data_IF_606227598378
#
_entry.id   IF_606227598378
#
_cell.length_a   1.000
_cell.length_b   1.000
_cell.length_c   1.000
_cell.angle_alpha   90.00
_cell.angle_beta   90.00
_cell.angle_gamma   90.00
#
_symmetry.space_group_name_H-M   'P 1'
#
loop_
_entity.id
_entity.type
_entity.pdbx_description
1 polymer ?
2 non-polymer ?
3 water ?
#
# COMPACT_ATOMS: atom_id res chain seq x y z
N UNK A 10 -15.72 1.46 -16.04
CA UNK A 10 -15.70 0.07 -16.58
C UNK A 10 -16.72 -0.80 -15.87
N UNK A 11 -17.26 -1.79 -16.58
CA UNK A 11 -17.95 -2.91 -15.96
C UNK A 11 -16.93 -3.80 -15.28
N UNK A 12 -17.32 -4.45 -14.19
CA UNK A 12 -16.41 -5.33 -13.46
C UNK A 12 -16.91 -6.75 -13.32
N UNK A 13 -15.98 -7.71 -13.27
CA UNK A 13 -16.34 -9.14 -13.15
C UNK A 13 -16.75 -9.53 -11.73
N UNK A 14 -16.51 -8.65 -10.77
CA UNK A 14 -16.91 -8.83 -9.37
C UNK A 14 -17.46 -7.48 -8.88
N UNK A 15 -18.24 -7.50 -7.80
CA UNK A 15 -18.72 -6.29 -7.17
C UNK A 15 -17.52 -5.53 -6.60
N UNK A 16 -17.40 -4.24 -6.96
CA UNK A 16 -16.36 -3.40 -6.38
C UNK A 16 -16.92 -2.66 -5.18
N UNK A 17 -16.20 -2.72 -4.07
CA UNK A 17 -16.57 -1.93 -2.90
C UNK A 17 -16.34 -0.46 -3.25
N UNK A 18 -17.00 0.43 -2.50
CA UNK A 18 -16.83 1.84 -2.78
C UNK A 18 -15.35 2.23 -2.61
N UNK A 19 -14.83 3.07 -3.51
CA UNK A 19 -13.43 3.46 -3.42
C UNK A 19 -13.20 4.29 -2.14
N UNK A 20 -12.00 4.21 -1.57
CA UNK A 20 -11.76 4.92 -0.31
C UNK A 20 -11.75 6.43 -0.46
N UNK A 21 -12.39 7.09 0.49
CA UNK A 21 -12.40 8.55 0.50
C UNK A 21 -12.43 9.07 1.93
N UNK A 22 -12.31 10.38 2.08
CA UNK A 22 -12.35 11.03 3.38
C UNK A 22 -13.39 12.14 3.36
N UNK A 23 -14.05 12.30 4.50
CA UNK A 23 -14.95 13.42 4.69
C UNK A 23 -14.23 14.75 4.44
N UNK A 24 -14.99 15.69 3.89
CA UNK A 24 -14.54 17.08 3.76
C UNK A 24 -15.46 17.93 4.65
N UNK A 25 -14.84 18.76 5.50
CA UNK A 25 -15.57 19.63 6.41
C UNK A 25 -16.65 20.45 5.70
N UNK A 26 -17.88 20.38 6.20
CA UNK A 26 -19.01 21.20 5.72
C UNK A 26 -19.41 20.96 4.25
N UNK A 27 -19.01 19.79 3.72
CA UNK A 27 -19.36 19.43 2.36
C UNK A 27 -19.94 18.01 2.34
N UNK A 28 -20.78 17.71 1.34
CA UNK A 28 -21.14 16.31 1.08
C UNK A 28 -20.19 15.65 0.07
N UNK A 29 -19.34 16.46 -0.58
CA UNK A 29 -18.34 15.90 -1.49
C UNK A 29 -17.18 15.33 -0.65
N UNK A 30 -16.43 14.43 -1.26
CA UNK A 30 -15.42 13.63 -0.55
C UNK A 30 -14.04 13.83 -1.18
N UNK A 31 -13.01 13.50 -0.40
CA UNK A 31 -11.65 13.49 -0.92
C UNK A 31 -11.25 12.05 -1.24
N UNK A 32 -11.06 11.71 -2.54
CA UNK A 32 -10.75 10.32 -2.92
C UNK A 32 -9.28 10.03 -2.67
N UNK A 33 -8.99 8.95 -1.97
CA UNK A 33 -7.61 8.63 -1.59
C UNK A 33 -6.94 7.82 -2.71
N UNK A 34 -5.73 8.23 -3.07
CA UNK A 34 -4.93 7.59 -4.10
C UNK A 34 -3.91 6.67 -3.40
N UNK A 35 -2.80 7.23 -2.92
CA UNK A 35 -1.86 6.48 -2.07
C UNK A 35 -1.64 7.25 -0.78
N UNK A 36 -1.06 6.56 0.18
CA UNK A 36 -0.83 7.12 1.52
C UNK A 36 0.65 6.91 1.86
N UNK A 37 1.38 8.02 2.06
CA UNK A 37 2.80 7.99 2.39
C UNK A 37 2.97 8.42 3.84
N UNK A 38 3.90 7.81 4.55
CA UNK A 38 4.11 8.10 5.95
C UNK A 38 5.60 8.28 6.20
N UNK A 39 6.01 9.45 6.67
CA UNK A 39 7.43 9.66 6.98
C UNK A 39 7.84 8.98 8.31
N UNK A 40 9.05 8.43 8.39
CA UNK A 40 9.49 7.60 9.58
C UNK A 40 9.70 8.15 11.02
N UNK A 41 10.83 8.83 11.29
CA UNK A 41 11.12 9.70 12.42
C UNK A 41 11.36 11.12 11.93
N UNK A 42 10.37 12.01 12.08
CA UNK A 42 10.46 13.36 11.53
C UNK A 42 10.22 14.47 12.55
N UNK A 43 10.30 14.17 13.83
CA UNK A 43 10.21 15.19 14.87
C UNK A 43 11.41 15.11 15.81
N UNK A 44 11.89 16.27 16.21
CA UNK A 44 12.86 16.39 17.30
C UNK A 44 12.14 16.81 18.60
N UNK A 45 12.82 16.72 19.73
CA UNK A 45 12.26 17.13 21.03
C UNK A 45 12.26 18.65 21.25
N UNK A 46 12.62 19.41 20.20
CA UNK A 46 12.76 20.86 20.26
C UNK A 46 12.65 21.51 18.87
N UNK A 47 12.98 22.80 18.80
CA UNK A 47 13.22 23.56 17.55
C UNK A 47 12.41 23.12 16.33
N UNK A 55 22.85 19.30 8.76
CA UNK A 55 23.23 17.90 8.75
C UNK A 55 22.06 16.96 9.09
N UNK A 56 20.84 17.33 8.70
CA UNK A 56 19.71 16.42 8.83
C UNK A 56 19.97 15.22 7.95
N UNK A 57 19.58 14.04 8.42
CA UNK A 57 19.59 12.85 7.56
C UNK A 57 18.33 12.88 6.68
N UNK A 58 18.42 12.38 5.43
CA UNK A 58 17.23 12.31 4.60
C UNK A 58 16.13 11.48 5.27
N UNK A 59 14.87 11.83 5.02
CA UNK A 59 13.77 11.06 5.59
C UNK A 59 13.63 9.70 4.92
N UNK A 60 12.98 8.77 5.62
CA UNK A 60 12.56 7.52 4.99
C UNK A 60 11.05 7.41 5.13
N UNK A 61 10.45 6.50 4.38
CA UNK A 61 9.00 6.44 4.25
C UNK A 61 8.50 5.01 4.30
N UNK A 62 7.30 4.85 4.86
CA UNK A 62 6.52 3.65 4.58
C UNK A 62 5.18 4.13 4.04
N UNK A 63 4.30 3.19 3.72
CA UNK A 63 3.00 3.53 3.17
C UNK A 63 1.91 2.75 3.89
N UNK A 64 0.65 3.15 3.64
CA UNK A 64 -0.50 2.34 4.03
C UNK A 64 -1.40 2.23 2.79
N UNK A 65 -2.20 1.15 2.68
CA UNK A 65 -3.12 1.08 1.54
C UNK A 65 -4.19 2.16 1.68
N UNK A 66 -4.69 2.63 0.55
CA UNK A 66 -5.68 3.69 0.53
C UNK A 66 -6.89 3.37 1.42
N UNK A 67 -7.33 2.09 1.43
CA UNK A 67 -8.50 1.76 2.22
C UNK A 67 -8.19 1.45 3.69
N UNK A 68 -6.94 1.63 4.13
CA UNK A 68 -6.62 1.67 5.57
C UNK A 68 -7.03 3.00 6.19
N UNK A 69 -7.33 4.01 5.37
CA UNK A 69 -7.78 5.31 5.85
C UNK A 69 -9.25 5.14 6.22
N UNK A 70 -9.53 5.37 7.49
CA UNK A 70 -10.87 5.24 8.04
C UNK A 70 -11.16 6.51 8.85
N UNK A 71 -12.42 6.72 9.24
CA UNK A 71 -12.69 7.91 10.03
C UNK A 71 -12.10 7.85 11.43
N UNK A 72 -11.51 8.98 11.84
CA UNK A 72 -11.05 9.16 13.23
C UNK A 72 -12.26 9.59 14.06
N UNK A 73 -13.24 8.71 14.13
CA UNK A 73 -14.55 9.00 14.72
C UNK A 73 -15.21 7.66 14.97
N UNK A 74 -16.13 7.61 15.94
CA UNK A 74 -16.85 6.36 16.19
C UNK A 74 -15.92 5.32 16.81
N UNK A 75 -15.90 4.11 16.24
CA UNK A 75 -15.04 3.03 16.71
C UNK A 75 -13.99 2.75 15.66
N UNK A 76 -12.77 2.49 16.12
CA UNK A 76 -11.67 1.99 15.28
C UNK A 76 -11.36 0.59 15.77
N UNK A 77 -11.45 -0.40 14.87
CA UNK A 77 -11.29 -1.80 15.26
C UNK A 77 -9.88 -2.09 15.79
N UNK A 78 -9.82 -2.96 16.79
CA UNK A 78 -8.56 -3.52 17.25
C UNK A 78 -8.18 -4.68 16.32
N UNK A 79 -6.98 -4.65 15.73
CA UNK A 79 -6.69 -5.65 14.68
C UNK A 79 -6.29 -6.99 15.26
N UNK A 80 -6.34 -8.05 14.43
CA UNK A 80 -5.79 -9.34 14.85
C UNK A 80 -4.26 -9.32 14.90
N UNK A 81 -3.68 -10.38 15.45
CA UNK A 81 -2.22 -10.59 15.45
C UNK A 81 -1.43 -9.54 16.21
N UNK A 82 -2.05 -8.88 17.17
CA UNK A 82 -1.29 -8.00 18.04
C UNK A 82 -1.77 -8.01 19.48
N UNK A 83 -0.81 -7.78 20.38
CA UNK A 83 -1.06 -7.42 21.77
C UNK A 83 -0.45 -6.07 22.09
N UNK A 84 -0.08 -5.30 21.06
CA UNK A 84 0.67 -4.07 21.34
C UNK A 84 0.39 -3.05 20.23
N UNK A 85 -0.80 -2.47 20.29
CA UNK A 85 -1.28 -1.51 19.27
C UNK A 85 -0.84 -0.10 19.67
N UNK A 86 0.07 0.50 18.90
CA UNK A 86 0.56 1.83 19.24
C UNK A 86 -0.10 2.93 18.45
N UNK A 87 -0.11 4.11 19.05
CA UNK A 87 -0.62 5.32 18.41
C UNK A 87 0.53 6.28 18.07
N UNK A 88 0.44 6.93 16.91
CA UNK A 88 1.33 8.06 16.58
C UNK A 88 0.47 9.14 15.90
N UNK A 89 0.17 10.22 16.63
CA UNK A 89 -0.60 11.37 16.11
C UNK A 89 0.21 12.14 15.08
N UNK A 90 -0.43 12.52 13.97
CA UNK A 90 0.28 13.19 12.88
C UNK A 90 -0.59 14.20 12.17
N UNK A 91 0.03 15.25 11.66
CA UNK A 91 -0.62 16.11 10.67
C UNK A 91 -0.64 15.38 9.32
N UNK A 92 -1.81 15.37 8.69
CA UNK A 92 -2.00 14.71 7.39
C UNK A 92 -2.16 15.80 6.33
N UNK A 93 -1.35 15.70 5.27
CA UNK A 93 -1.42 16.65 4.14
C UNK A 93 -2.11 15.95 2.97
N UNK A 94 -3.12 16.60 2.41
CA UNK A 94 -3.84 16.06 1.26
C UNK A 94 -3.40 16.76 -0.01
N UNK A 95 -3.03 15.98 -1.02
CA UNK A 95 -2.46 16.54 -2.25
C UNK A 95 -3.56 16.79 -3.27
N UNK A 96 -3.50 17.95 -3.94
CA UNK A 96 -4.49 18.29 -4.96
C UNK A 96 -3.97 18.43 -6.38
N UNK A 97 -2.67 18.23 -6.60
CA UNK A 97 -2.06 18.47 -7.93
C UNK A 97 -0.90 17.49 -8.09
N UNK A 98 -0.89 16.78 -9.22
CA UNK A 98 0.15 15.80 -9.54
C UNK A 98 1.50 16.48 -9.69
N UNK A 99 2.57 15.75 -9.40
CA UNK A 99 3.91 16.27 -9.73
C UNK A 99 5.02 15.28 -9.49
N UNK A 100 6.08 15.37 -10.27
CA UNK A 100 7.31 14.65 -9.96
C UNK A 100 8.45 15.62 -9.84
N UNK A 101 9.43 15.25 -9.01
CA UNK A 101 10.59 16.12 -8.78
C UNK A 101 10.15 17.56 -8.47
N UNK A 102 9.22 17.69 -7.52
CA UNK A 102 8.70 18.98 -7.09
C UNK A 102 9.73 19.71 -6.25
N UNK A 103 10.01 20.97 -6.60
CA UNK A 103 10.91 21.82 -5.82
C UNK A 103 10.21 22.20 -4.52
N UNK A 104 10.95 22.19 -3.37
CA UNK A 104 10.31 22.62 -2.12
C UNK A 104 9.59 23.97 -2.23
N UNK A 105 10.15 24.89 -3.02
CA UNK A 105 9.53 26.22 -3.20
C UNK A 105 8.16 26.16 -3.90
N UNK A 106 7.91 25.07 -4.64
CA UNK A 106 6.63 24.88 -5.33
C UNK A 106 5.71 23.89 -4.61
N UNK A 107 6.20 23.23 -3.57
CA UNK A 107 5.49 22.10 -2.97
C UNK A 107 4.11 22.43 -2.40
N UNK A 108 3.99 23.58 -1.72
CA UNK A 108 2.73 23.89 -1.04
C UNK A 108 1.61 24.15 -2.04
N UNK A 109 1.98 24.56 -3.26
CA UNK A 109 0.99 24.74 -4.32
C UNK A 109 0.33 23.41 -4.75
N UNK A 110 0.95 22.28 -4.39
CA UNK A 110 0.35 20.96 -4.64
C UNK A 110 -0.60 20.48 -3.55
N UNK A 111 -0.72 21.26 -2.48
CA UNK A 111 -1.52 20.87 -1.32
C UNK A 111 -2.97 21.29 -1.49
N UNK A 112 -3.88 20.30 -1.45
CA UNK A 112 -5.31 20.60 -1.36
C UNK A 112 -5.73 21.10 0.03
N UNK A 113 -5.25 20.43 1.06
CA UNK A 113 -5.66 20.78 2.41
C UNK A 113 -5.07 19.84 3.43
N UNK A 114 -5.66 19.87 4.62
CA UNK A 114 -5.05 19.22 5.79
C UNK A 114 -6.08 18.54 6.66
N UNK A 115 -5.62 17.53 7.38
CA UNK A 115 -6.39 16.89 8.42
C UNK A 115 -5.44 16.40 9.49
N UNK A 116 -5.99 15.65 10.44
CA UNK A 116 -5.22 15.06 11.54
C UNK A 116 -5.45 13.55 11.49
N UNK A 117 -4.39 12.77 11.70
CA UNK A 117 -4.53 11.33 11.65
C UNK A 117 -3.78 10.64 12.77
N UNK A 118 -3.99 9.33 12.89
CA UNK A 118 -3.22 8.51 13.80
C UNK A 118 -2.63 7.37 12.96
N UNK A 119 -1.30 7.29 12.95
CA UNK A 119 -0.61 6.12 12.42
C UNK A 119 -0.71 5.06 13.51
N UNK A 120 -1.52 4.04 13.28
CA UNK A 120 -1.60 2.89 14.21
C UNK A 120 -0.66 1.78 13.77
N UNK A 121 0.00 1.14 14.74
CA UNK A 121 1.03 0.13 14.48
C UNK A 121 0.80 -1.13 15.32
N UNK A 122 0.88 -2.30 14.69
CA UNK A 122 1.04 -3.55 15.43
C UNK A 122 2.54 -3.61 15.78
N UNK A 123 2.87 -3.05 16.93
CA UNK A 123 4.27 -2.78 17.28
C UNK A 123 5.07 -4.03 17.58
N UNK A 124 4.41 -5.06 18.11
CA UNK A 124 5.04 -6.36 18.26
C UNK A 124 5.46 -6.94 16.92
N UNK A 125 4.57 -6.87 15.91
CA UNK A 125 4.98 -7.30 14.57
C UNK A 125 6.10 -6.39 14.01
N UNK A 126 6.05 -5.10 14.29
CA UNK A 126 7.10 -4.21 13.81
C UNK A 126 8.45 -4.58 14.40
N UNK A 127 8.47 -4.91 15.70
CA UNK A 127 9.73 -5.30 16.36
C UNK A 127 10.32 -6.54 15.68
N UNK A 128 9.48 -7.51 15.34
CA UNK A 128 9.97 -8.71 14.69
C UNK A 128 10.47 -8.40 13.28
N UNK A 129 9.74 -7.55 12.55
CA UNK A 129 10.18 -7.16 11.21
C UNK A 129 11.55 -6.47 11.26
N UNK A 130 11.72 -5.55 12.20
CA UNK A 130 13.02 -4.88 12.33
C UNK A 130 14.15 -5.87 12.63
N UNK A 131 13.91 -6.80 13.55
CA UNK A 131 14.91 -7.80 13.93
C UNK A 131 15.36 -8.61 12.71
N UNK A 132 14.43 -8.90 11.81
CA UNK A 132 14.69 -9.78 10.68
C UNK A 132 14.96 -9.05 9.38
N UNK A 133 14.98 -7.72 9.46
CA UNK A 133 15.14 -6.87 8.26
C UNK A 133 14.06 -7.23 7.23
N UNK A 134 12.83 -7.37 7.69
CA UNK A 134 11.71 -7.76 6.84
C UNK A 134 10.74 -6.60 6.66
N UNK A 135 9.82 -6.72 5.70
CA UNK A 135 8.93 -5.59 5.42
C UNK A 135 7.99 -5.24 6.57
N UNK A 136 7.60 -3.99 6.62
CA UNK A 136 6.77 -3.43 7.69
C UNK A 136 5.28 -3.47 7.39
N UNK A 137 4.87 -4.06 6.27
CA UNK A 137 3.45 -3.96 5.84
C UNK A 137 2.48 -4.56 6.87
N UNK A 138 2.83 -5.71 7.47
CA UNK A 138 1.91 -6.27 8.47
C UNK A 138 1.82 -5.35 9.69
N UNK A 139 2.95 -4.74 10.04
CA UNK A 139 2.98 -3.82 11.19
C UNK A 139 2.24 -2.50 10.95
N UNK A 140 2.28 -1.99 9.73
CA UNK A 140 1.86 -0.62 9.45
C UNK A 140 0.65 -0.45 8.52
N UNK A 141 0.35 -1.46 7.70
CA UNK A 141 -0.64 -1.28 6.64
C UNK A 141 -1.87 -2.15 6.78
N UNK A 142 -2.24 -2.46 8.02
CA UNK A 142 -3.33 -3.38 8.33
C UNK A 142 -4.68 -2.65 8.30
N UNK A 143 -5.76 -3.36 8.56
CA UNK A 143 -7.09 -2.75 8.44
C UNK A 143 -7.26 -1.63 9.46
N UNK A 144 -7.84 -0.51 9.03
CA UNK A 144 -8.16 0.59 9.94
C UNK A 144 -6.90 1.10 10.64
N UNK A 145 -5.75 1.05 9.93
CA UNK A 145 -4.49 1.47 10.51
C UNK A 145 -4.19 2.96 10.31
N UNK A 146 -5.06 3.70 9.62
CA UNK A 146 -4.87 5.15 9.46
C UNK A 146 -6.14 5.97 9.63
N UNK A 147 -6.67 6.06 10.85
CA UNK A 147 -7.80 6.96 11.06
C UNK A 147 -7.41 8.41 10.80
N UNK A 148 -8.29 9.13 10.11
CA UNK A 148 -8.08 10.52 9.71
C UNK A 148 -9.35 11.32 9.96
N UNK A 149 -9.20 12.57 10.40
CA UNK A 149 -10.34 13.49 10.52
C UNK A 149 -10.87 13.91 9.16
N UNK A 150 -12.02 14.58 9.18
CA UNK A 150 -12.43 15.34 8.01
C UNK A 150 -11.31 16.28 7.58
N UNK A 151 -11.21 16.51 6.28
CA UNK A 151 -10.19 17.41 5.72
C UNK A 151 -10.75 18.80 5.54
N UNK A 152 -9.86 19.78 5.62
CA UNK A 152 -10.19 21.18 5.36
C UNK A 152 -9.27 21.73 4.27
N UNK A 153 -9.82 22.56 3.38
CA UNK A 153 -9.02 23.12 2.28
C UNK A 153 -7.95 24.07 2.82
N UNK A 154 -6.80 24.11 2.15
CA UNK A 154 -5.71 25.01 2.55
C UNK A 154 -6.11 26.48 2.48
N UNK A 155 -7.05 26.81 1.59
CA UNK A 155 -7.62 28.17 1.55
C UNK A 155 -8.23 28.56 2.90
N UNK A 156 -8.76 27.57 3.62
CA UNK A 156 -9.37 27.81 4.93
C UNK A 156 -8.36 27.70 6.08
N UNK A 157 -7.45 26.73 6.01
CA UNK A 157 -6.57 26.45 7.15
C UNK A 157 -5.30 27.30 7.09
N UNK A 158 -4.91 27.73 5.89
CA UNK A 158 -3.53 28.17 5.67
C UNK A 158 -2.58 26.97 5.71
N UNK A 159 -1.29 27.25 5.47
CA UNK A 159 -0.26 26.22 5.54
C UNK A 159 0.44 26.33 6.91
N UNK A 160 0.08 25.44 7.85
CA UNK A 160 0.56 25.59 9.22
C UNK A 160 2.05 25.27 9.34
N UNK A 161 2.79 26.12 10.04
CA UNK A 161 4.22 25.92 10.26
C UNK A 161 4.51 25.69 11.74
N UNK A 162 3.52 25.92 12.58
CA UNK A 162 3.69 25.78 14.02
C UNK A 162 2.33 25.47 14.57
N UNK A 163 2.29 25.00 15.82
CA UNK A 163 1.04 24.70 16.51
C UNK A 163 1.12 23.40 17.28
N UNK A 164 0.41 23.34 18.40
CA UNK A 164 0.38 22.13 19.22
C UNK A 164 -0.23 20.95 18.47
N UNK A 165 0.45 19.82 18.58
CA UNK A 165 -0.03 18.53 18.07
C UNK A 165 -0.03 17.57 19.25
N UNK A 166 -1.15 16.89 19.48
CA UNK A 166 -1.32 16.16 20.74
C UNK A 166 -2.28 14.99 20.58
N UNK A 167 -2.18 14.05 21.51
CA UNK A 167 -3.07 12.89 21.59
C UNK A 167 -3.24 12.56 23.07
N UNK A 168 -4.47 12.22 23.45
CA UNK A 168 -4.77 11.77 24.81
C UNK A 168 -5.53 10.46 24.76
N UNK A 169 -5.46 9.73 25.87
CA UNK A 169 -6.19 8.50 26.06
C UNK A 169 -6.98 8.64 27.36
N UNK A 170 -8.31 8.47 27.26
CA UNK A 170 -9.20 8.65 28.41
C UNK A 170 -8.94 9.94 29.16
N UNK A 171 -8.58 10.97 28.40
CA UNK A 171 -8.39 12.33 28.93
C UNK A 171 -6.99 12.67 29.37
N UNK A 172 -6.08 11.70 29.30
CA UNK A 172 -4.71 11.91 29.76
C UNK A 172 -3.79 12.04 28.55
N UNK A 173 -2.99 13.11 28.52
CA UNK A 173 -2.08 13.32 27.37
C UNK A 173 -1.08 12.18 27.24
N UNK A 174 -0.90 11.67 26.02
CA UNK A 174 0.09 10.62 25.77
C UNK A 174 1.14 11.02 24.74
N UNK A 175 0.84 12.02 23.92
CA UNK A 175 1.82 12.60 23.01
C UNK A 175 1.60 14.09 22.93
N UNK A 176 2.69 14.82 22.82
CA UNK A 176 2.60 16.26 22.70
C UNK A 176 3.87 16.83 22.09
N UNK A 177 3.67 17.74 21.17
CA UNK A 177 4.78 18.50 20.61
C UNK A 177 4.22 19.66 19.81
N UNK A 178 5.02 20.17 18.89
CA UNK A 178 4.60 21.29 18.06
C UNK A 178 5.01 21.01 16.62
N UNK A 179 4.19 21.44 15.65
CA UNK A 179 4.55 21.27 14.24
C UNK A 179 5.93 21.87 13.92
N UNK A 180 6.35 22.87 14.68
CA UNK A 180 7.66 23.51 14.44
C UNK A 180 8.81 22.55 14.77
N UNK A 181 8.50 21.43 15.43
CA UNK A 181 9.48 20.40 15.79
C UNK A 181 9.85 19.51 14.60
N UNK A 182 9.14 19.63 13.49
CA UNK A 182 9.42 18.75 12.33
C UNK A 182 10.85 18.94 11.88
N UNK A 183 11.53 17.83 11.59
CA UNK A 183 12.90 17.85 11.08
C UNK A 183 12.90 18.34 9.62
N UNK A 184 12.14 17.65 8.77
CA UNK A 184 11.89 18.09 7.42
C UNK A 184 10.49 18.67 7.35
N UNK A 185 10.35 19.96 7.02
CA UNK A 185 9.02 20.53 6.96
C UNK A 185 8.23 20.03 5.75
N UNK A 186 6.94 20.32 5.74
CA UNK A 186 6.02 19.82 4.74
C UNK A 186 6.53 19.98 3.28
N UNK A 187 7.02 21.18 2.89
CA UNK A 187 7.49 21.33 1.50
C UNK A 187 8.58 20.33 1.11
N UNK A 188 9.51 20.08 2.02
CA UNK A 188 10.58 19.10 1.77
C UNK A 188 10.08 17.67 1.76
N UNK A 189 9.14 17.36 2.63
CA UNK A 189 8.57 16.01 2.65
C UNK A 189 7.89 15.71 1.30
N UNK A 190 7.09 16.66 0.84
CA UNK A 190 6.47 16.56 -0.49
C UNK A 190 7.52 16.36 -1.58
N UNK A 191 8.57 17.19 -1.54
CA UNK A 191 9.63 17.09 -2.53
C UNK A 191 10.26 15.70 -2.54
N UNK A 192 10.59 15.18 -1.35
CA UNK A 192 11.18 13.84 -1.28
C UNK A 192 10.27 12.77 -1.83
N UNK A 193 8.97 12.78 -1.50
CA UNK A 193 8.07 11.72 -2.01
C UNK A 193 8.04 11.79 -3.54
N UNK A 194 7.95 13.01 -4.07
CA UNK A 194 7.85 13.23 -5.52
C UNK A 194 9.10 12.84 -6.32
N UNK A 195 10.20 12.52 -5.63
CA UNK A 195 11.41 12.02 -6.29
C UNK A 195 11.46 10.49 -6.32
N UNK A 196 10.58 9.84 -5.55
CA UNK A 196 10.51 8.38 -5.50
C UNK A 196 9.43 7.83 -6.42
N UNK A 197 8.28 8.52 -6.46
CA UNK A 197 7.12 8.18 -7.28
C UNK A 197 6.53 9.49 -7.82
N UNK A 198 5.64 9.42 -8.81
CA UNK A 198 4.87 10.59 -9.16
C UNK A 198 3.84 10.83 -8.07
N UNK A 199 3.88 12.02 -7.47
CA UNK A 199 2.84 12.41 -6.53
C UNK A 199 1.56 12.68 -7.33
N UNK A 200 0.41 12.32 -6.76
CA UNK A 200 -0.88 12.51 -7.45
C UNK A 200 -1.89 13.22 -6.57
N UNK A 201 -2.75 14.01 -7.20
CA UNK A 201 -3.97 14.46 -6.53
C UNK A 201 -4.68 13.25 -5.93
N UNK A 202 -5.03 13.38 -4.66
CA UNK A 202 -5.62 12.28 -3.92
C UNK A 202 -4.66 11.63 -2.93
N UNK A 203 -3.39 11.94 -3.03
CA UNK A 203 -2.45 11.38 -2.06
C UNK A 203 -2.58 12.03 -0.69
N UNK A 204 -2.35 11.22 0.33
CA UNK A 204 -2.22 11.70 1.70
C UNK A 204 -0.82 11.43 2.22
N UNK A 205 -0.28 12.41 2.96
CA UNK A 205 1.03 12.25 3.56
C UNK A 205 0.94 12.47 5.07
N UNK A 206 1.29 11.46 5.84
CA UNK A 206 1.40 11.56 7.28
C UNK A 206 2.83 12.07 7.56
N UNK A 207 2.93 13.21 8.26
CA UNK A 207 4.18 13.99 8.28
C UNK A 207 5.08 13.82 9.50
N UNK A 208 4.74 12.87 10.35
CA UNK A 208 5.57 12.54 11.50
C UNK A 208 4.81 12.72 12.80
N UNK A 209 5.42 12.28 13.89
CA UNK A 209 4.75 12.26 15.19
C UNK A 209 5.63 12.86 16.27
N UNK A 210 5.03 13.62 17.19
CA UNK A 210 5.82 14.21 18.29
C UNK A 210 6.15 13.16 19.35
N UNK A 211 6.86 13.59 20.39
CA UNK A 211 7.27 12.71 21.47
C UNK A 211 6.11 12.07 22.25
N UNK A 212 6.43 11.00 22.97
CA UNK A 212 5.43 10.20 23.72
C UNK A 212 5.20 8.88 23.00
N UNK A 213 5.35 7.80 23.74
CA UNK A 213 5.20 6.42 23.22
C UNK A 213 4.04 5.79 23.97
N UNK A 214 3.07 5.24 23.25
CA UNK A 214 1.98 4.62 23.95
C UNK A 214 1.19 3.63 23.15
N UNK A 215 0.60 2.70 23.89
CA UNK A 215 -0.27 1.68 23.35
C UNK A 215 -1.72 1.94 23.72
N UNK A 216 -2.62 1.28 22.99
CA UNK A 216 -4.05 1.40 23.14
C UNK A 216 -4.63 0.02 23.44
N UNK A 217 -5.68 -0.01 24.25
CA UNK A 217 -6.39 -1.27 24.45
C UNK A 217 -7.89 -1.07 24.25
N UNK A 218 -8.64 -2.18 24.07
CA UNK A 218 -10.08 -2.04 23.80
C UNK A 218 -10.78 -1.15 24.84
N UNK A 219 -11.61 -0.25 24.35
CA UNK A 219 -12.41 0.63 25.20
C UNK A 219 -11.72 1.95 25.45
N UNK A 220 -10.43 2.08 25.13
CA UNK A 220 -9.76 3.38 25.28
C UNK A 220 -10.42 4.43 24.39
N UNK A 221 -10.60 5.63 24.95
CA UNK A 221 -11.12 6.77 24.20
C UNK A 221 -9.93 7.63 23.78
N UNK A 222 -9.69 7.68 22.48
CA UNK A 222 -8.54 8.42 21.93
C UNK A 222 -9.02 9.76 21.45
N UNK A 223 -8.39 10.82 21.93
CA UNK A 223 -8.66 12.14 21.43
C UNK A 223 -7.34 12.76 20.96
N UNK A 224 -7.43 13.81 20.18
CA UNK A 224 -6.20 14.47 19.74
C UNK A 224 -6.46 15.57 18.77
N UNK A 225 -5.40 16.20 18.31
CA UNK A 225 -5.60 17.30 17.39
C UNK A 225 -4.33 17.99 16.98
N UNK A 226 -4.50 18.90 16.04
CA UNK A 226 -3.48 19.86 15.70
C UNK A 226 -4.17 21.22 15.72
N UNK A 227 -3.65 22.13 16.57
CA UNK A 227 -4.22 23.46 16.70
C UNK A 227 -4.33 24.13 15.34
N UNK A 228 -5.48 24.75 15.07
CA UNK A 228 -5.72 25.40 13.79
C UNK A 228 -6.20 24.48 12.67
N UNK A 229 -6.19 23.17 12.91
CA UNK A 229 -6.60 22.20 11.87
C UNK A 229 -7.86 21.43 12.25
N UNK A 230 -7.75 20.50 13.21
CA UNK A 230 -8.88 19.66 13.58
C UNK A 230 -8.58 18.96 14.90
N UNK A 231 -9.63 18.51 15.57
CA UNK A 231 -9.51 17.60 16.70
C UNK A 231 -10.37 16.37 16.41
N UNK A 232 -10.23 15.32 17.22
CA UNK A 232 -11.01 14.09 16.99
C UNK A 232 -11.23 13.37 18.29
N UNK A 233 -12.18 12.43 18.23
CA UNK A 233 -12.38 11.41 19.26
C UNK A 233 -12.77 10.13 18.56
N UNK A 234 -12.20 9.02 19.01
CA UNK A 234 -12.73 7.68 18.66
C UNK A 234 -12.49 6.70 19.81
N UNK A 235 -13.21 5.58 19.81
CA UNK A 235 -12.97 4.53 20.82
C UNK A 235 -12.34 3.32 20.13
N UNK A 236 -11.47 2.62 20.84
CA UNK A 236 -10.84 1.40 20.34
C UNK A 236 -11.80 0.22 20.53
N UNK A 237 -12.02 -0.56 19.47
CA UNK A 237 -12.94 -1.67 19.53
C UNK A 237 -12.38 -2.88 20.26
N UNK A 238 -13.22 -3.91 20.38
CA UNK A 238 -12.89 -5.13 21.09
C UNK A 238 -11.78 -5.92 20.40
N UNK A 239 -10.93 -6.57 21.21
CA UNK A 239 -9.92 -7.47 20.65
C UNK A 239 -10.64 -8.68 20.00
N UNK A 240 -10.29 -9.01 18.74
CA UNK A 240 -10.98 -10.13 18.09
C UNK A 240 -10.51 -11.47 18.67
N UNK B 2 -41.70 -5.64 -5.25
CA UNK B 2 -40.53 -6.43 -5.74
C UNK B 2 -39.26 -5.63 -5.46
N UNK B 3 -38.10 -6.22 -5.74
CA UNK B 3 -36.82 -5.60 -5.35
C UNK B 3 -36.53 -4.36 -6.15
N UNK B 4 -35.89 -3.40 -5.49
CA UNK B 4 -35.48 -2.17 -6.13
C UNK B 4 -34.34 -1.55 -5.36
N UNK B 5 -33.56 -0.74 -6.06
CA UNK B 5 -32.53 0.07 -5.41
C UNK B 5 -32.18 1.26 -6.26
N UNK B 6 -31.54 2.24 -5.66
CA UNK B 6 -31.06 3.39 -6.37
C UNK B 6 -29.80 3.80 -5.66
N UNK B 7 -28.66 3.39 -6.20
CA UNK B 7 -27.42 3.75 -5.56
C UNK B 7 -26.90 5.10 -6.06
N UNK B 8 -26.43 5.90 -5.12
CA UNK B 8 -25.94 7.24 -5.41
C UNK B 8 -24.43 7.25 -5.20
N UNK B 9 -23.69 7.77 -6.16
CA UNK B 9 -22.25 7.81 -6.07
C UNK B 9 -21.82 9.12 -5.44
N UNK B 10 -20.80 9.07 -4.58
CA UNK B 10 -20.22 10.30 -4.03
C UNK B 10 -19.63 11.22 -5.08
N UNK B 11 -19.76 12.52 -4.85
CA UNK B 11 -19.01 13.54 -5.59
C UNK B 11 -17.67 13.75 -4.92
N UNK B 12 -16.65 14.15 -5.68
CA UNK B 12 -15.31 14.36 -5.14
C UNK B 12 -14.86 15.81 -5.35
N UNK B 13 -14.06 16.30 -4.40
CA UNK B 13 -13.59 17.69 -4.42
C UNK B 13 -12.44 17.91 -5.39
N UNK B 14 -11.84 16.82 -5.86
CA UNK B 14 -10.82 16.88 -6.90
C UNK B 14 -11.20 15.85 -7.98
N UNK B 15 -10.57 15.93 -9.16
CA UNK B 15 -10.76 14.90 -10.18
C UNK B 15 -10.28 13.54 -9.63
N UNK B 16 -11.16 12.54 -9.67
CA UNK B 16 -10.79 11.18 -9.30
C UNK B 16 -10.42 10.40 -10.57
N UNK B 17 -9.23 9.81 -10.53
CA UNK B 17 -8.74 9.00 -11.63
C UNK B 17 -9.54 7.70 -11.65
N UNK B 18 -9.64 7.06 -12.82
CA UNK B 18 -10.24 5.74 -12.95
C UNK B 18 -9.59 4.80 -11.94
N UNK B 19 -10.40 4.04 -11.20
CA UNK B 19 -9.85 3.15 -10.19
C UNK B 19 -9.05 2.03 -10.86
N UNK B 20 -7.99 1.56 -10.18
CA UNK B 20 -7.12 0.56 -10.82
C UNK B 20 -7.88 -0.73 -11.12
N UNK B 21 -7.63 -1.30 -12.28
CA UNK B 21 -8.24 -2.58 -12.67
C UNK B 21 -7.37 -3.30 -13.67
N UNK B 22 -7.65 -4.58 -13.86
CA UNK B 22 -6.86 -5.47 -14.75
C UNK B 22 -7.78 -5.97 -15.83
N UNK B 23 -7.26 -6.05 -17.04
CA UNK B 23 -7.95 -6.66 -18.17
C UNK B 23 -8.32 -8.09 -17.81
N UNK B 24 -9.45 -8.54 -18.33
CA UNK B 24 -9.86 -9.93 -18.23
C UNK B 24 -9.88 -10.52 -19.63
N UNK B 25 -9.24 -11.67 -19.78
CA UNK B 25 -9.22 -12.39 -21.05
C UNK B 25 -10.64 -12.72 -21.54
N UNK B 26 -10.88 -12.51 -22.84
CA UNK B 26 -12.16 -12.81 -23.50
C UNK B 26 -13.37 -12.09 -22.84
N UNK B 27 -13.13 -10.88 -22.32
CA UNK B 27 -14.20 -10.06 -21.73
C UNK B 27 -13.92 -8.58 -21.90
N UNK B 28 -14.99 -7.79 -21.99
CA UNK B 28 -14.87 -6.34 -21.90
C UNK B 28 -14.94 -5.83 -20.45
N UNK B 29 -15.34 -6.69 -19.50
CA UNK B 29 -15.34 -6.30 -18.10
C UNK B 29 -13.92 -6.46 -17.54
N UNK B 30 -13.66 -5.75 -16.45
CA UNK B 30 -12.32 -5.76 -15.87
C UNK B 30 -12.37 -6.21 -14.41
N UNK B 31 -11.19 -6.40 -13.83
CA UNK B 31 -11.08 -6.84 -12.45
C UNK B 31 -10.57 -5.67 -11.60
N UNK B 32 -11.42 -5.13 -10.70
CA UNK B 32 -11.03 -3.97 -9.89
C UNK B 32 -10.11 -4.40 -8.76
N UNK B 33 -8.97 -3.74 -8.62
CA UNK B 33 -7.96 -4.13 -7.65
C UNK B 33 -8.19 -3.42 -6.32
N UNK B 34 -8.13 -4.21 -5.24
CA UNK B 34 -8.36 -3.72 -3.89
C UNK B 34 -6.98 -3.52 -3.22
N UNK B 35 -6.39 -4.60 -2.70
CA UNK B 35 -5.00 -4.56 -2.23
C UNK B 35 -4.16 -5.60 -2.96
N UNK B 36 -2.83 -5.47 -2.86
CA UNK B 36 -1.91 -6.39 -3.52
C UNK B 36 -0.94 -6.94 -2.47
N UNK B 37 -0.96 -8.26 -2.25
CA UNK B 37 -0.09 -8.90 -1.27
C UNK B 37 0.94 -9.74 -2.01
N UNK B 38 2.17 -9.74 -1.51
CA UNK B 38 3.28 -10.43 -2.19
C UNK B 38 4.03 -11.27 -1.17
N UNK B 39 4.13 -12.56 -1.42
CA UNK B 39 4.84 -13.41 -0.51
C UNK B 39 6.36 -13.27 -0.72
N UNK B 40 7.05 -13.25 0.41
CA UNK B 40 8.45 -13.40 0.40
C UNK B 40 8.72 -14.83 -0.01
N UNK B 41 9.94 -15.20 0.18
CA UNK B 41 10.55 -16.39 -0.43
C UNK B 41 9.64 -17.61 -0.33
N UNK B 42 9.12 -18.06 -1.46
CA UNK B 42 8.13 -19.13 -1.48
C UNK B 42 8.38 -20.23 -2.52
N UNK B 43 9.60 -20.34 -3.04
CA UNK B 43 9.95 -21.45 -3.92
C UNK B 43 11.16 -22.19 -3.44
N UNK B 44 11.13 -23.51 -3.57
CA UNK B 44 12.25 -24.33 -3.21
C UNK B 44 12.80 -25.07 -4.43
N UNK B 45 13.92 -25.77 -4.24
CA UNK B 45 14.57 -26.55 -5.30
C UNK B 45 13.83 -27.86 -5.55
N UNK B 55 9.59 -28.97 7.94
CA UNK B 55 9.73 -27.88 8.90
C UNK B 55 9.79 -26.53 8.16
N UNK B 56 8.73 -26.21 7.43
CA UNK B 56 8.62 -24.93 6.72
C UNK B 56 8.45 -23.79 7.72
N UNK B 57 9.16 -22.69 7.48
CA UNK B 57 8.90 -21.48 8.24
C UNK B 57 7.69 -20.78 7.65
N UNK B 58 6.90 -20.10 8.50
CA UNK B 58 5.77 -19.32 8.02
C UNK B 58 6.24 -18.30 6.97
N UNK B 59 5.38 -18.00 5.98
CA UNK B 59 5.74 -16.99 4.98
C UNK B 59 5.70 -15.59 5.59
N UNK B 60 6.36 -14.64 4.92
CA UNK B 60 6.18 -13.22 5.23
C UNK B 60 5.72 -12.51 3.96
N UNK B 61 5.25 -11.29 4.13
CA UNK B 61 4.57 -10.57 3.05
C UNK B 61 4.98 -9.12 2.97
N UNK B 62 5.04 -8.60 1.75
CA UNK B 62 5.00 -7.16 1.55
C UNK B 62 3.81 -6.89 0.63
N UNK B 63 3.57 -5.62 0.31
CA UNK B 63 2.43 -5.24 -0.53
C UNK B 63 2.90 -4.29 -1.62
N UNK B 64 2.03 -4.04 -2.59
CA UNK B 64 2.19 -2.98 -3.56
C UNK B 64 0.87 -2.20 -3.57
N UNK B 65 0.90 -0.91 -3.94
CA UNK B 65 -0.36 -0.19 -4.05
C UNK B 65 -1.16 -0.72 -5.25
N UNK B 66 -2.47 -0.64 -5.15
CA UNK B 66 -3.36 -1.14 -6.20
C UNK B 66 -3.00 -0.57 -7.56
N UNK B 67 -2.63 0.72 -7.60
CA UNK B 67 -2.36 1.35 -8.88
C UNK B 67 -0.93 1.14 -9.39
N UNK B 68 -0.12 0.33 -8.69
CA UNK B 68 1.15 -0.14 -9.22
C UNK B 68 0.96 -1.30 -10.18
N UNK B 69 -0.26 -1.84 -10.22
CA UNK B 69 -0.60 -2.95 -11.13
C UNK B 69 -0.88 -2.34 -12.49
N UNK B 70 -0.03 -2.66 -13.46
CA UNK B 70 -0.10 -2.11 -14.79
C UNK B 70 -0.05 -3.25 -15.79
N UNK B 71 -0.39 -2.98 -17.07
CA UNK B 71 -0.34 -4.07 -18.03
C UNK B 71 1.06 -4.60 -18.28
N UNK B 72 1.18 -5.91 -18.34
CA UNK B 72 2.44 -6.57 -18.69
C UNK B 72 2.52 -6.65 -20.23
N UNK B 73 2.50 -5.47 -20.85
CA UNK B 73 2.51 -5.32 -22.31
C UNK B 73 2.88 -3.89 -22.62
N UNK B 74 3.20 -3.61 -23.87
CA UNK B 74 3.62 -2.28 -24.22
C UNK B 74 4.94 -1.93 -23.59
N UNK B 75 5.01 -0.77 -22.96
CA UNK B 75 6.19 -0.29 -22.26
C UNK B 75 5.89 -0.28 -20.77
N UNK B 76 6.88 -0.69 -19.97
CA UNK B 76 6.77 -0.62 -18.53
C UNK B 76 7.88 0.36 -18.12
N UNK B 77 7.51 1.45 -17.47
CA UNK B 77 8.49 2.50 -17.20
C UNK B 77 9.64 2.03 -16.29
N UNK B 78 10.84 2.51 -16.55
CA UNK B 78 11.97 2.31 -15.65
C UNK B 78 11.87 3.41 -14.57
N UNK B 79 11.80 3.03 -13.28
CA UNK B 79 11.50 4.01 -12.23
C UNK B 79 12.72 4.90 -11.92
N UNK B 80 12.47 6.06 -11.28
CA UNK B 80 13.55 6.90 -10.78
C UNK B 80 14.24 6.23 -9.58
N UNK B 81 15.34 6.81 -9.12
CA UNK B 81 16.02 6.41 -7.86
C UNK B 81 16.55 4.99 -7.87
N UNK B 82 16.85 4.45 -9.04
CA UNK B 82 17.47 3.16 -9.09
C UNK B 82 18.47 3.01 -10.23
N UNK B 83 19.51 2.22 -9.99
CA UNK B 83 20.39 1.75 -11.04
C UNK B 83 20.36 0.23 -11.06
N UNK B 84 19.34 -0.37 -10.42
CA UNK B 84 19.34 -1.84 -10.26
C UNK B 84 17.91 -2.39 -10.10
N UNK B 85 17.19 -2.43 -11.22
CA UNK B 85 15.80 -2.91 -11.29
C UNK B 85 15.81 -4.41 -11.47
N UNK B 86 15.19 -5.16 -10.56
CA UNK B 86 15.16 -6.61 -10.69
C UNK B 86 13.79 -7.15 -11.04
N UNK B 87 13.79 -8.31 -11.70
CA UNK B 87 12.55 -9.03 -12.05
C UNK B 87 12.37 -10.27 -11.21
N UNK B 88 11.11 -10.56 -10.88
CA UNK B 88 10.71 -11.84 -10.30
C UNK B 88 9.38 -12.26 -10.92
N UNK B 89 9.40 -13.30 -11.75
CA UNK B 89 8.17 -13.84 -12.36
C UNK B 89 7.31 -14.55 -11.30
N UNK B 90 5.99 -14.32 -11.31
CA UNK B 90 5.10 -14.90 -10.28
C UNK B 90 3.74 -15.23 -10.83
N UNK B 91 3.13 -16.31 -10.31
CA UNK B 91 1.70 -16.55 -10.48
C UNK B 91 0.91 -15.57 -9.60
N UNK B 92 -0.04 -14.87 -10.21
CA UNK B 92 -0.88 -13.92 -9.49
C UNK B 92 -2.29 -14.50 -9.31
N UNK B 93 -2.75 -14.53 -8.06
CA UNK B 93 -4.08 -15.04 -7.72
C UNK B 93 -5.03 -13.88 -7.45
N UNK B 94 -6.18 -13.90 -8.12
CA UNK B 94 -7.18 -12.82 -7.97
C UNK B 94 -8.33 -13.32 -7.12
N UNK B 95 -8.67 -12.57 -6.06
CA UNK B 95 -9.68 -13.01 -5.08
C UNK B 95 -11.07 -12.50 -5.46
N UNK B 96 -12.07 -13.36 -5.34
CA UNK B 96 -13.45 -12.98 -5.65
C UNK B 96 -14.43 -13.02 -4.49
N UNK B 97 -13.97 -13.36 -3.29
CA UNK B 97 -14.86 -13.50 -2.13
C UNK B 97 -14.14 -13.10 -0.87
N UNK B 98 -14.78 -12.22 -0.09
CA UNK B 98 -14.18 -11.74 1.14
C UNK B 98 -13.98 -12.88 2.15
N UNK B 99 -13.03 -12.72 3.05
CA UNK B 99 -12.97 -13.62 4.20
C UNK B 99 -11.88 -13.33 5.17
N UNK B 100 -12.11 -13.64 6.43
CA UNK B 100 -11.03 -13.64 7.40
C UNK B 100 -10.88 -15.04 8.00
N UNK B 101 -9.65 -15.36 8.44
CA UNK B 101 -9.37 -16.66 9.04
C UNK B 101 -9.92 -17.81 8.17
N UNK B 102 -9.54 -17.78 6.90
CA UNK B 102 -10.01 -18.74 5.91
C UNK B 102 -9.22 -20.05 6.10
N UNK B 103 -9.93 -21.17 6.20
CA UNK B 103 -9.23 -22.46 6.29
C UNK B 103 -8.67 -22.79 4.90
N UNK B 104 -7.44 -23.36 4.84
CA UNK B 104 -6.89 -23.77 3.55
C UNK B 104 -7.85 -24.62 2.73
N UNK B 105 -8.62 -25.50 3.39
CA UNK B 105 -9.55 -26.35 2.66
C UNK B 105 -10.64 -25.56 1.93
N UNK B 106 -10.88 -24.32 2.35
CA UNK B 106 -11.92 -23.46 1.76
C UNK B 106 -11.33 -22.34 0.90
N UNK B 107 -10.01 -22.23 0.89
CA UNK B 107 -9.38 -21.04 0.32
C UNK B 107 -9.58 -20.88 -1.19
N UNK B 108 -9.50 -21.98 -1.94
CA UNK B 108 -9.66 -21.88 -3.38
C UNK B 108 -11.06 -21.39 -3.78
N UNK B 109 -12.07 -21.60 -2.93
CA UNK B 109 -13.40 -21.07 -3.21
C UNK B 109 -13.46 -19.56 -3.19
N UNK B 110 -12.43 -18.92 -2.61
CA UNK B 110 -12.32 -17.47 -2.62
C UNK B 110 -11.64 -16.93 -3.84
N UNK B 111 -11.14 -17.81 -4.71
CA UNK B 111 -10.35 -17.35 -5.87
C UNK B 111 -11.24 -17.11 -7.09
N UNK B 112 -11.20 -15.88 -7.63
CA UNK B 112 -11.89 -15.58 -8.89
C UNK B 112 -11.10 -16.11 -10.10
N UNK B 113 -9.79 -15.93 -10.11
CA UNK B 113 -9.00 -16.27 -11.28
C UNK B 113 -7.54 -16.05 -11.09
N UNK B 114 -6.80 -16.10 -12.20
CA UNK B 114 -5.35 -16.10 -12.18
C UNK B 114 -4.78 -15.25 -13.28
N UNK B 115 -3.56 -14.73 -13.04
CA UNK B 115 -2.78 -14.12 -14.07
C UNK B 115 -1.31 -14.37 -13.82
N UNK B 116 -0.47 -13.72 -14.62
CA UNK B 116 0.99 -13.84 -14.50
C UNK B 116 1.52 -12.43 -14.28
N UNK B 117 2.44 -12.29 -13.34
CA UNK B 117 2.94 -10.97 -12.98
C UNK B 117 4.45 -10.94 -12.86
N UNK B 118 4.99 -9.75 -12.82
CA UNK B 118 6.41 -9.57 -12.49
C UNK B 118 6.46 -8.64 -11.28
N UNK B 119 7.02 -9.13 -10.18
CA UNK B 119 7.35 -8.29 -9.04
C UNK B 119 8.63 -7.57 -9.43
N UNK B 120 8.53 -6.28 -9.69
CA UNK B 120 9.72 -5.45 -9.94
C UNK B 120 10.22 -4.81 -8.66
N UNK B 121 11.54 -4.74 -8.54
CA UNK B 121 12.18 -4.23 -7.32
C UNK B 121 13.27 -3.23 -7.63
N UNK B 122 13.30 -2.13 -6.89
CA UNK B 122 14.48 -1.24 -6.91
C UNK B 122 15.44 -1.87 -5.90
N UNK B 123 16.31 -2.76 -6.39
CA UNK B 123 17.08 -3.67 -5.53
C UNK B 123 18.14 -2.92 -4.72
N UNK B 124 18.71 -1.87 -5.30
CA UNK B 124 19.62 -1.01 -4.54
C UNK B 124 18.94 -0.38 -3.33
N UNK B 125 17.74 0.16 -3.52
CA UNK B 125 16.97 0.68 -2.38
C UNK B 125 16.63 -0.42 -1.41
N UNK B 126 16.32 -1.61 -1.92
CA UNK B 126 16.04 -2.72 -1.02
C UNK B 126 17.22 -3.09 -0.14
N UNK B 127 18.42 -3.13 -0.73
CA UNK B 127 19.58 -3.52 0.06
C UNK B 127 19.83 -2.49 1.18
N UNK B 128 19.63 -1.21 0.87
CA UNK B 128 19.76 -0.13 1.86
C UNK B 128 18.75 -0.30 2.97
N UNK B 129 17.51 -0.58 2.61
CA UNK B 129 16.46 -0.82 3.60
C UNK B 129 16.80 -1.99 4.52
N UNK B 130 17.29 -3.08 3.95
CA UNK B 130 17.64 -4.24 4.76
C UNK B 130 18.77 -3.91 5.75
N UNK B 131 19.79 -3.19 5.29
CA UNK B 131 20.94 -2.80 6.13
C UNK B 131 20.48 -1.99 7.34
N UNK B 132 19.47 -1.15 7.14
CA UNK B 132 18.98 -0.22 8.17
C UNK B 132 17.72 -0.72 8.92
N UNK B 133 17.24 -1.93 8.61
CA UNK B 133 15.96 -2.41 9.16
C UNK B 133 14.85 -1.41 8.92
N UNK B 134 14.76 -0.91 7.69
CA UNK B 134 13.81 0.13 7.33
C UNK B 134 12.78 -0.46 6.35
N UNK B 135 11.67 0.25 6.13
CA UNK B 135 10.59 -0.30 5.32
C UNK B 135 10.99 -0.49 3.85
N UNK B 136 10.34 -1.45 3.20
CA UNK B 136 10.63 -1.83 1.82
C UNK B 136 9.77 -1.13 0.80
N UNK B 137 8.95 -0.18 1.21
CA UNK B 137 7.99 0.41 0.27
C UNK B 137 8.64 1.09 -0.92
N UNK B 138 9.71 1.85 -0.69
CA UNK B 138 10.40 2.43 -1.83
C UNK B 138 10.95 1.34 -2.78
N UNK B 139 11.43 0.24 -2.21
CA UNK B 139 12.01 -0.84 -2.99
C UNK B 139 10.95 -1.61 -3.80
N UNK B 140 9.74 -1.74 -3.24
CA UNK B 140 8.78 -2.72 -3.75
C UNK B 140 7.48 -2.14 -4.26
N UNK B 141 7.13 -0.92 -3.84
CA UNK B 141 5.79 -0.37 -4.07
C UNK B 141 5.74 0.87 -4.92
N UNK B 142 6.71 0.99 -5.81
CA UNK B 142 6.88 2.16 -6.65
C UNK B 142 5.98 2.12 -7.91
N UNK B 143 6.07 3.14 -8.77
CA UNK B 143 5.18 3.17 -9.92
C UNK B 143 5.44 2.04 -10.88
N UNK B 144 4.37 1.42 -11.39
CA UNK B 144 4.50 0.35 -12.40
C UNK B 144 5.39 -0.78 -11.88
N UNK B 145 5.33 -1.04 -10.58
CA UNK B 145 6.13 -2.10 -9.97
C UNK B 145 5.50 -3.48 -10.01
N UNK B 146 4.28 -3.59 -10.55
CA UNK B 146 3.63 -4.90 -10.66
C UNK B 146 2.91 -5.10 -11.98
N UNK B 147 3.69 -5.21 -13.08
CA UNK B 147 3.01 -5.56 -14.33
C UNK B 147 2.32 -6.94 -14.21
N UNK B 148 1.08 -7.02 -14.70
CA UNK B 148 0.29 -8.26 -14.67
C UNK B 148 -0.38 -8.44 -16.03
N UNK B 149 -0.51 -9.70 -16.47
CA UNK B 149 -1.26 -10.02 -17.68
C UNK B 149 -2.75 -9.85 -17.47
N UNK B 150 -3.51 -9.88 -18.57
CA UNK B 150 -4.92 -10.10 -18.45
C UNK B 150 -5.18 -11.35 -17.58
N UNK B 151 -6.24 -11.28 -16.79
CA UNK B 151 -6.63 -12.38 -15.93
C UNK B 151 -7.58 -13.34 -16.64
N UNK B 152 -7.49 -14.61 -16.25
CA UNK B 152 -8.47 -15.63 -16.67
C UNK B 152 -9.26 -16.12 -15.47
N UNK B 153 -10.56 -16.31 -15.65
CA UNK B 153 -11.41 -16.86 -14.59
C UNK B 153 -10.97 -18.27 -14.24
N UNK B 154 -11.04 -18.62 -12.97
CA UNK B 154 -10.69 -19.98 -12.53
C UNK B 154 -11.60 -21.06 -13.15
N UNK B 155 -12.80 -20.69 -13.56
CA UNK B 155 -13.67 -21.62 -14.26
C UNK B 155 -13.09 -22.01 -15.62
N UNK B 156 -12.23 -21.16 -16.18
CA UNK B 156 -11.54 -21.44 -17.45
C UNK B 156 -10.22 -22.17 -17.29
N UNK B 157 -9.55 -21.99 -16.15
CA UNK B 157 -8.17 -22.51 -15.97
C UNK B 157 -8.06 -23.67 -14.99
N UNK B 158 -9.08 -23.84 -14.16
CA UNK B 158 -8.90 -24.60 -12.91
C UNK B 158 -7.97 -23.86 -11.96
N UNK B 159 -7.55 -24.53 -10.89
CA UNK B 159 -6.64 -23.94 -9.91
C UNK B 159 -5.28 -24.56 -10.18
N UNK B 160 -4.39 -23.84 -10.91
CA UNK B 160 -3.14 -24.48 -11.32
C UNK B 160 -2.29 -24.85 -10.11
N UNK B 161 -1.69 -26.03 -10.14
CA UNK B 161 -0.83 -26.50 -9.02
C UNK B 161 0.51 -27.03 -9.50
N UNK B 162 0.70 -27.11 -10.81
CA UNK B 162 1.91 -27.63 -11.42
C UNK B 162 2.07 -26.96 -12.77
N UNK B 163 3.29 -26.91 -13.25
CA UNK B 163 3.57 -26.43 -14.59
C UNK B 163 4.63 -25.34 -14.65
N UNK B 164 5.14 -25.12 -15.85
CA UNK B 164 6.26 -24.20 -16.06
C UNK B 164 5.89 -22.74 -15.78
N UNK B 165 6.77 -22.06 -15.03
CA UNK B 165 6.70 -20.63 -14.78
C UNK B 165 8.07 -20.09 -15.19
N UNK B 166 8.10 -19.09 -16.06
CA UNK B 166 9.37 -18.74 -16.70
C UNK B 166 9.40 -17.26 -17.06
N UNK B 167 10.62 -16.75 -17.24
CA UNK B 167 10.82 -15.39 -17.68
C UNK B 167 12.12 -15.35 -18.48
N UNK B 168 12.10 -14.63 -19.61
CA UNK B 168 13.28 -14.38 -20.43
C UNK B 168 13.47 -12.90 -20.65
N UNK B 169 14.73 -12.54 -20.91
CA UNK B 169 15.10 -11.16 -21.22
C UNK B 169 15.87 -11.18 -22.53
N UNK B 170 15.38 -10.41 -23.49
CA UNK B 170 15.94 -10.42 -24.83
C UNK B 170 16.10 -11.84 -25.37
N UNK B 171 15.09 -12.66 -25.08
CA UNK B 171 15.02 -14.03 -25.60
C UNK B 171 15.87 -15.04 -24.81
N UNK B 172 16.57 -14.58 -23.79
CA UNK B 172 17.46 -15.44 -23.00
C UNK B 172 16.76 -15.80 -21.69
N UNK B 173 16.51 -17.09 -21.44
CA UNK B 173 15.80 -17.49 -20.23
C UNK B 173 16.58 -17.12 -18.99
N UNK B 174 15.93 -16.43 -18.06
CA UNK B 174 16.54 -16.03 -16.80
C UNK B 174 15.91 -16.74 -15.61
N UNK B 175 14.64 -17.08 -15.70
CA UNK B 175 13.98 -17.84 -14.63
C UNK B 175 13.18 -18.95 -15.24
N UNK B 176 13.22 -20.14 -14.64
CA UNK B 176 12.40 -21.24 -15.08
C UNK B 176 12.24 -22.18 -13.91
N UNK B 177 11.01 -22.35 -13.47
CA UNK B 177 10.71 -23.26 -12.42
C UNK B 177 9.36 -23.90 -12.65
N UNK B 178 8.81 -24.50 -11.59
CA UNK B 178 7.52 -25.16 -11.70
C UNK B 178 6.66 -24.74 -10.52
N UNK B 179 5.38 -24.49 -10.76
CA UNK B 179 4.46 -24.12 -9.68
C UNK B 179 4.47 -25.11 -8.52
N UNK B 180 4.80 -26.38 -8.82
CA UNK B 180 4.80 -27.42 -7.81
C UNK B 180 5.88 -27.19 -6.76
N UNK B 181 6.82 -26.29 -7.05
CA UNK B 181 7.90 -26.04 -6.12
C UNK B 181 7.62 -24.96 -5.08
N UNK B 182 6.39 -24.42 -5.11
CA UNK B 182 5.97 -23.51 -4.05
C UNK B 182 6.14 -24.14 -2.67
N UNK B 183 6.66 -23.37 -1.72
CA UNK B 183 6.86 -23.87 -0.35
C UNK B 183 5.51 -23.95 0.33
N UNK B 184 4.78 -22.82 0.35
CA UNK B 184 3.40 -22.80 0.79
C UNK B 184 2.50 -22.71 -0.44
N UNK B 185 1.62 -23.71 -0.64
CA UNK B 185 0.72 -23.64 -1.78
C UNK B 185 -0.29 -22.51 -1.65
N UNK B 186 -0.97 -22.24 -2.76
CA UNK B 186 -1.89 -21.12 -2.83
C UNK B 186 -2.95 -21.12 -1.71
N UNK B 187 -3.58 -22.29 -1.40
CA UNK B 187 -4.60 -22.24 -0.34
C UNK B 187 -4.03 -21.80 1.02
N UNK B 188 -2.78 -22.19 1.31
CA UNK B 188 -2.15 -21.79 2.57
C UNK B 188 -1.73 -20.33 2.55
N UNK B 189 -1.27 -19.85 1.41
CA UNK B 189 -0.93 -18.43 1.29
C UNK B 189 -2.17 -17.57 1.54
N UNK B 190 -3.30 -17.95 0.92
CA UNK B 190 -4.56 -17.25 1.12
C UNK B 190 -4.93 -17.26 2.61
N UNK B 191 -4.89 -18.43 3.23
CA UNK B 191 -5.19 -18.55 4.66
C UNK B 191 -4.34 -17.60 5.53
N UNK B 192 -3.03 -17.57 5.27
CA UNK B 192 -2.11 -16.73 6.02
C UNK B 192 -2.46 -15.23 5.86
N UNK B 193 -2.74 -14.79 4.63
CA UNK B 193 -3.08 -13.37 4.47
C UNK B 193 -4.34 -13.07 5.26
N UNK B 194 -5.32 -13.97 5.20
CA UNK B 194 -6.62 -13.77 5.85
C UNK B 194 -6.56 -13.77 7.38
N UNK B 195 -5.43 -14.16 7.97
CA UNK B 195 -5.27 -14.09 9.41
C UNK B 195 -4.65 -12.75 9.86
N UNK B 196 -4.15 -11.97 8.89
CA UNK B 196 -3.53 -10.67 9.15
C UNK B 196 -4.50 -9.51 8.89
N UNK B 197 -5.30 -9.62 7.83
CA UNK B 197 -6.28 -8.62 7.44
C UNK B 197 -7.51 -9.38 6.95
N UNK B 198 -8.62 -8.70 6.75
CA UNK B 198 -9.72 -9.32 6.04
C UNK B 198 -9.38 -9.32 4.55
N UNK B 199 -9.35 -10.49 3.95
CA UNK B 199 -9.19 -10.60 2.51
C UNK B 199 -10.47 -10.12 1.84
N UNK B 200 -10.34 -9.45 0.70
CA UNK B 200 -11.51 -8.89 0.02
C UNK B 200 -11.53 -9.27 -1.45
N UNK B 201 -12.74 -9.39 -2.00
CA UNK B 201 -12.90 -9.45 -3.44
C UNK B 201 -12.15 -8.26 -4.04
N UNK B 202 -11.33 -8.54 -5.04
CA UNK B 202 -10.50 -7.51 -5.64
C UNK B 202 -9.03 -7.61 -5.25
N UNK B 203 -8.72 -8.41 -4.23
CA UNK B 203 -7.31 -8.59 -3.86
C UNK B 203 -6.53 -9.41 -4.86
N UNK B 204 -5.26 -9.04 -5.04
CA UNK B 204 -4.31 -9.83 -5.83
C UNK B 204 -3.24 -10.35 -4.89
N UNK B 205 -2.80 -11.59 -5.12
CA UNK B 205 -1.69 -12.16 -4.36
C UNK B 205 -0.62 -12.66 -5.32
N UNK B 206 0.57 -12.10 -5.18
CA UNK B 206 1.74 -12.57 -5.92
C UNK B 206 2.35 -13.68 -5.05
N UNK B 207 2.47 -14.87 -5.63
CA UNK B 207 2.68 -16.11 -4.86
C UNK B 207 4.14 -16.59 -4.78
N UNK B 208 5.08 -15.76 -5.25
CA UNK B 208 6.49 -16.09 -5.13
C UNK B 208 7.13 -16.37 -6.47
N UNK B 209 8.43 -16.59 -6.46
CA UNK B 209 9.19 -16.66 -7.69
C UNK B 209 10.22 -17.77 -7.63
N UNK B 210 10.47 -18.46 -8.76
CA UNK B 210 11.55 -19.44 -8.76
C UNK B 210 12.91 -18.74 -8.82
N UNK B 211 13.99 -19.51 -8.84
CA UNK B 211 15.32 -18.96 -8.89
C UNK B 211 15.55 -18.09 -10.13
N UNK B 212 16.58 -17.26 -10.05
CA UNK B 212 17.03 -16.53 -11.23
C UNK B 212 16.66 -15.07 -11.25
N UNK B 213 16.21 -14.54 -10.12
CA UNK B 213 16.02 -13.08 -9.97
C UNK B 213 17.28 -12.39 -10.51
N UNK B 214 17.10 -11.34 -11.32
CA UNK B 214 18.23 -10.64 -11.90
C UNK B 214 17.78 -9.29 -12.40
N UNK B 215 18.71 -8.52 -12.96
CA UNK B 215 18.45 -7.13 -13.35
C UNK B 215 17.82 -6.98 -14.74
N UNK B 216 17.07 -5.89 -14.90
CA UNK B 216 16.53 -5.42 -16.18
C UNK B 216 17.18 -4.09 -16.52
N UNK B 217 17.66 -3.96 -17.76
CA UNK B 217 18.20 -2.71 -18.26
C UNK B 217 17.12 -1.96 -19.03
N UNK B 218 17.20 -0.61 -19.05
CA UNK B 218 16.32 0.14 -19.94
C UNK B 218 16.36 -0.43 -21.35
N UNK B 219 15.19 -0.64 -21.96
CA UNK B 219 15.12 -1.17 -23.31
C UNK B 219 14.97 -2.68 -23.39
N UNK B 220 15.17 -3.39 -22.28
CA UNK B 220 15.09 -4.85 -22.34
C UNK B 220 13.70 -5.31 -22.76
N UNK B 221 13.64 -6.40 -23.54
CA UNK B 221 12.38 -7.07 -23.91
C UNK B 221 12.15 -8.24 -22.93
N UNK B 222 11.11 -8.13 -22.10
CA UNK B 222 10.83 -9.15 -21.09
C UNK B 222 9.67 -9.99 -21.56
N UNK B 223 9.87 -11.30 -21.59
CA UNK B 223 8.80 -12.25 -21.88
C UNK B 223 8.70 -13.22 -20.72
N UNK B 224 7.56 -13.89 -20.63
CA UNK B 224 7.40 -14.90 -19.59
C UNK B 224 6.01 -15.46 -19.61
N UNK B 225 5.75 -16.33 -18.63
CA UNK B 225 4.46 -16.99 -18.60
C UNK B 225 4.33 -18.04 -17.55
N UNK B 226 3.11 -18.51 -17.40
CA UNK B 226 2.83 -19.72 -16.63
C UNK B 226 1.99 -20.57 -17.56
N UNK B 227 2.41 -21.81 -17.80
CA UNK B 227 1.74 -22.63 -18.80
C UNK B 227 0.24 -22.75 -18.48
N UNK B 228 -0.59 -22.49 -19.49
CA UNK B 228 -2.05 -22.56 -19.38
C UNK B 228 -2.71 -21.31 -18.82
N UNK B 229 -1.91 -20.36 -18.30
CA UNK B 229 -2.50 -19.19 -17.67
C UNK B 229 -2.35 -17.96 -18.57
N UNK B 230 -1.11 -17.57 -18.88
CA UNK B 230 -0.85 -16.44 -19.77
C UNK B 230 0.61 -16.41 -20.15
N UNK B 231 0.91 -15.76 -21.26
CA UNK B 231 2.27 -15.31 -21.54
C UNK B 231 2.23 -13.81 -21.72
N UNK B 232 3.39 -13.19 -21.70
CA UNK B 232 3.47 -11.76 -21.89
C UNK B 232 4.75 -11.37 -22.61
N UNK B 233 4.72 -10.15 -23.13
CA UNK B 233 5.90 -9.52 -23.77
C UNK B 233 5.77 -8.01 -23.55
N UNK B 234 6.80 -7.39 -22.97
CA UNK B 234 6.82 -5.92 -22.83
C UNK B 234 8.24 -5.42 -22.91
N UNK B 235 8.39 -4.11 -23.10
CA UNK B 235 9.69 -3.49 -23.21
C UNK B 235 9.87 -2.54 -22.02
N UNK B 236 11.02 -2.61 -21.36
CA UNK B 236 11.35 -1.70 -20.26
C UNK B 236 11.66 -0.31 -20.85
N UNK B 237 11.07 0.72 -20.25
CA UNK B 237 11.30 2.08 -20.72
C UNK B 237 12.69 2.61 -20.44
N UNK B 238 12.91 3.84 -20.91
CA UNK B 238 14.19 4.53 -20.75
C UNK B 238 14.37 4.99 -19.31
N UNK B 239 15.61 5.03 -18.85
CA UNK B 239 15.93 5.55 -17.53
C UNK B 239 15.65 7.06 -17.47
N UNK B 240 14.92 7.51 -16.43
CA UNK B 240 14.58 8.93 -16.35
C UNK B 240 15.77 9.76 -15.89
#
# INVERSE_FOLDING_TARGET
>A
MAHHHHHHMSAYVIDAAERPSVEVDQSSARFPVRRVFCVGRNYADHAREMGADPDREPPFFFTKPADAIVPASGTVAYPPLTNDLHHEIELVVAIGKDGRSIDPADALSHVWGYGVGVDLTRRDLQAEAKKLSRPWDWAKGFDASGPVTALRAATATGHPAAGRIWLAVNGDTRQQGDLADMIWPVPDVIAYVSRSVELKAGDLIFTGTPAGVGALQPGDRVTGGVDGIATFEFVVGAKP
>B
MAHHHHHHMSAYVIDAAERPSVEVDQSSARFPVRRVFCVGRNYADHAREMGADPDREPPFFFTKPADAIVPASGTVAYPPLTNDLHHEIELVVAIGKDGRSIDPADALSHVWGYGVGVDLTRRDLQAEAKKLSRPWDWAKGFDASGPVTALRAATATGHPAAGRIWLAVNGDTRQQGDLADMIWPVPDVIAYVSRSVELKAGDLIFTGTPAGVGALQPGDRVTGGVDGIATFEFVVGAKP
#
